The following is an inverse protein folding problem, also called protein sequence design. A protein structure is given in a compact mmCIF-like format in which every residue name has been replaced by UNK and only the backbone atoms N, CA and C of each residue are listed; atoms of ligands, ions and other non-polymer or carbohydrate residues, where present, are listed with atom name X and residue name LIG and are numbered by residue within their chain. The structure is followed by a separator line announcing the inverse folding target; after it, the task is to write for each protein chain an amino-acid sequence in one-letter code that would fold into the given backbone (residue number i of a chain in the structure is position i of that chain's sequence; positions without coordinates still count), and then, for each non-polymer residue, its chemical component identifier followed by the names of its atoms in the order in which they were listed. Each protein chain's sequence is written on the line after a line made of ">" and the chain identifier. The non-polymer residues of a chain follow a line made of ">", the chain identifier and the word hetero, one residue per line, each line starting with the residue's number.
data_IF_229664242683
#
_entry.id   IF_229664242683
#
_cell.length_a   1.000
_cell.length_b   1.000
_cell.length_c   1.000
_cell.angle_alpha   90.00
_cell.angle_beta   90.00
_cell.angle_gamma   90.00
#
_symmetry.space_group_name_H-M   'P 1'
#
loop_
_entity.id
_entity.type
_entity.pdbx_description
1 polymer ?
#
# COMPACT_ATOMS: atom_id res chain seq x y z
N UNK A 1 24.62 15.15 16.80
CA UNK A 1 23.35 15.80 17.49
C UNK A 1 22.47 14.72 16.53
N UNK A 2 21.56 13.68 17.25
CA UNK A 2 20.95 13.23 16.88
C UNK A 2 19.14 13.27 17.12
N UNK A 3 18.40 14.01 16.20
CA UNK A 3 17.18 14.12 16.28
C UNK A 3 16.42 13.11 16.79
N UNK A 4 15.58 12.77 17.96
CA UNK A 4 14.63 11.72 18.10
C UNK A 4 12.94 12.31 18.21
N UNK A 5 13.18 13.33 17.28
CA UNK A 5 11.68 13.92 17.32
C UNK A 5 10.65 12.95 16.86
N UNK A 6 11.53 12.25 15.99
CA UNK A 6 10.59 11.11 15.19
C UNK A 6 11.00 9.54 15.02
N UNK A 7 11.14 9.13 16.33
CA UNK A 7 11.78 8.19 16.89
C UNK A 7 10.73 7.63 17.14
N UNK A 8 9.54 6.48 17.00
CA UNK A 8 8.80 5.63 17.47
C UNK A 8 8.94 4.43 17.73
N UNK A 9 8.53 3.51 18.99
CA UNK A 9 8.64 2.23 19.52
C UNK A 9 7.42 1.75 18.73
N UNK A 10 7.12 0.69 17.55
CA UNK A 10 6.75 -0.02 16.83
C UNK A 10 6.66 -1.60 17.63
N UNK A 11 5.57 -2.29 17.40
CA UNK A 11 5.58 -3.90 17.73
C UNK A 11 6.57 -4.44 16.69
N UNK A 12 7.39 -5.39 17.08
CA UNK A 12 8.30 -6.20 15.93
C UNK A 12 7.55 -7.01 14.52
N UNK A 13 6.17 -6.97 14.74
CA UNK A 13 6.00 -6.91 13.35
C UNK A 13 5.39 -6.34 12.25
N UNK A 14 5.35 -4.81 12.76
CA UNK A 14 5.16 -3.97 11.67
C UNK A 14 6.46 -3.59 11.41
N UNK A 15 8.13 -4.10 11.65
CA UNK A 15 8.85 -3.39 10.93
C UNK A 15 9.35 -4.23 9.97
N UNK A 16 8.47 -5.08 9.89
CA UNK A 16 8.33 -5.86 8.22
C UNK A 16 7.27 -5.26 7.47
N UNK A 17 9.08 -4.93 6.79
CA UNK A 17 8.17 -3.69 6.02
C UNK A 17 8.97 -3.84 4.63
N UNK A 18 8.99 -3.91 3.23
CA UNK A 18 9.69 -3.74 1.96
C UNK A 18 10.91 -2.44 2.48
N UNK A 19 12.35 -2.62 2.27
CA UNK A 19 12.90 -1.43 2.37
C UNK A 19 12.47 -0.57 1.47
N UNK A 20 12.50 0.38 1.20
CA UNK A 20 12.32 1.23 -0.31
C UNK A 20 12.64 1.11 -1.20
N UNK A 21 13.90 0.60 -1.37
CA UNK A 21 14.98 0.12 -1.98
C UNK A 21 14.56 -1.15 -2.74
N UNK A 22 13.82 -1.85 -1.99
CA UNK A 22 13.49 -3.33 -3.10
C UNK A 22 12.31 -2.94 -3.54
N UNK A 23 12.02 -3.41 -4.30
CA UNK A 23 10.62 -3.73 -5.07
C UNK A 23 9.83 -4.94 -4.69
N UNK A 24 8.87 -4.84 -4.30
CA UNK A 24 7.99 -6.44 -4.37
C UNK A 24 7.96 -7.13 -5.53
N UNK A 25 7.81 -8.22 -5.34
CA UNK A 25 7.71 -9.24 -6.87
C UNK A 25 5.89 -8.50 -7.13
N UNK A 26 5.96 -8.79 -8.46
CA UNK A 26 4.97 -8.32 -9.48
C UNK A 26 3.47 -9.29 -8.92
N UNK A 27 3.60 -10.17 -7.76
CA UNK A 27 2.68 -11.14 -7.68
C UNK A 27 2.39 -11.00 -6.22
N UNK A 28 2.91 -9.88 -5.34
CA UNK A 28 2.82 -9.74 -4.30
C UNK A 28 1.52 -9.39 -4.08
N UNK A 29 0.79 -9.75 -3.28
CA UNK A 29 -0.62 -9.59 -2.97
C UNK A 29 -0.82 -8.22 -2.05
N UNK A 30 -1.32 -7.25 -1.50
CA UNK A 30 -1.70 -6.58 -0.97
C UNK A 30 -2.66 -6.54 -0.32
N UNK A 31 -2.96 -5.93 0.72
CA UNK A 31 -3.83 -6.52 1.77
C UNK A 31 -4.11 -7.74 2.78
N UNK A 32 -5.16 -8.59 3.24
CA UNK A 32 -5.07 -9.27 4.28
C UNK A 32 -4.56 -11.02 3.79
N UNK A 33 -3.08 -10.58 3.37
CA UNK A 33 -2.47 -12.03 3.32
C UNK A 33 -1.89 -12.96 4.42
N UNK A 34 -2.55 -14.11 4.60
CA UNK A 34 -2.02 -14.71 5.63
C UNK A 34 0.20 -15.40 5.17
N UNK A 35 0.55 -15.30 5.74
CA UNK A 35 2.32 -15.13 5.83
C UNK A 35 1.92 -16.83 6.01
N UNK A 36 2.70 -17.42 5.15
CA UNK A 36 3.27 -18.57 4.59
C UNK A 36 4.83 -18.66 5.42
N UNK A 37 5.38 -20.07 5.28
CA UNK A 37 6.99 -20.58 5.55
C UNK A 37 7.57 -20.39 4.21
N UNK A 38 8.19 -20.23 4.16
CA UNK A 38 9.45 -20.01 2.75
C UNK A 38 9.19 -21.43 2.00
N UNK A 39 9.22 -21.73 0.51
CA UNK A 39 9.39 -22.59 0.02
C UNK A 39 10.34 -23.40 0.10
N UNK A 40 11.75 -22.89 0.51
CA UNK A 40 13.05 -22.85 0.82
C UNK A 40 12.80 -23.87 2.07
N UNK A 41 12.23 -23.51 3.13
CA UNK A 41 12.87 -23.47 4.47
C UNK A 41 13.29 -24.84 4.56
N UNK A 42 13.30 -25.59 3.93
CA UNK A 42 13.99 -26.75 4.80
C UNK A 42 14.99 -27.05 4.35
N UNK A 43 15.76 -26.55 3.20
CA UNK A 43 17.12 -26.43 3.03
C UNK A 43 18.06 -25.15 3.48
N UNK A 44 17.06 -24.46 4.38
CA UNK A 44 18.06 -23.51 4.95
C UNK A 44 18.85 -23.86 6.37
N UNK A 45 19.61 -23.27 6.77
CA UNK A 45 20.57 -23.70 7.66
C UNK A 45 19.76 -23.35 9.32
N UNK A 46 20.44 -23.74 10.46
CA UNK A 46 19.62 -23.52 11.71
C UNK A 46 19.00 -22.21 11.98
N UNK A 47 19.99 -21.52 12.17
CA UNK A 47 19.57 -20.08 12.32
C UNK A 47 19.02 -19.10 11.19
N UNK A 48 18.91 -19.46 10.02
CA UNK A 48 18.25 -19.09 9.00
C UNK A 48 16.96 -19.75 9.48
N UNK A 49 16.56 -20.63 9.77
CA UNK A 49 15.47 -21.56 10.35
C UNK A 49 14.67 -20.91 11.18
N UNK A 50 15.56 -20.96 12.54
CA UNK A 50 15.24 -20.29 13.75
C UNK A 50 14.83 -18.54 13.12
N UNK A 51 15.54 -17.97 12.68
CA UNK A 51 14.91 -16.55 11.83
C UNK A 51 13.43 -16.46 11.39
N UNK A 52 13.46 -17.73 10.59
CA UNK A 52 12.46 -17.97 9.83
C UNK A 52 10.67 -17.90 10.28
N UNK A 53 11.34 -19.19 11.25
CA UNK A 53 10.30 -19.37 12.33
C UNK A 53 10.23 -18.10 13.14
N UNK A 54 10.77 -17.56 13.72
CA UNK A 54 10.19 -16.24 15.10
C UNK A 54 9.82 -15.46 13.93
N UNK A 55 10.22 -14.86 12.94
CA UNK A 55 9.31 -13.96 12.14
C UNK A 55 7.70 -14.69 11.49
N UNK A 56 7.59 -15.91 11.01
CA UNK A 56 6.55 -16.61 10.74
C UNK A 56 5.63 -16.80 12.16
N UNK A 57 6.09 -17.06 13.43
CA UNK A 57 5.31 -16.69 14.86
C UNK A 57 4.99 -15.58 14.42
N UNK A 58 6.00 -14.27 14.71
CA UNK A 58 5.83 -12.86 14.99
C UNK A 58 4.25 -12.22 13.80
N UNK A 59 4.31 -12.60 12.08
CA UNK A 59 3.63 -12.75 11.56
C UNK A 59 2.08 -13.31 11.68
N UNK A 60 2.46 -14.33 12.19
CA UNK A 60 0.81 -15.45 12.33
C UNK A 60 0.22 -15.10 13.47
N UNK A 61 0.81 -15.41 14.51
CA UNK A 61 0.31 -14.86 16.32
C UNK A 61 -0.18 -14.19 16.18
N UNK A 62 -0.52 -12.77 15.56
CA UNK A 62 -1.61 -11.60 15.51
C UNK A 62 -2.36 -12.03 14.15
N UNK A 63 -3.30 -11.69 14.49
CA UNK A 63 -4.17 -11.89 13.11
C UNK A 63 -4.28 -10.96 12.54
N UNK A 64 -4.36 -11.21 10.97
CA UNK A 64 -3.85 -10.37 10.09
C UNK A 64 -4.45 -9.13 9.52
N UNK A 65 -5.69 -8.73 10.19
CA UNK A 65 -6.95 -8.29 10.24
C UNK A 65 -6.58 -6.94 11.50
N UNK A 66 -6.00 -7.15 12.56
CA UNK A 66 -5.70 -6.76 13.58
C UNK A 66 -3.81 -5.90 13.22
N UNK A 67 -3.02 -6.67 12.59
CA UNK A 67 -1.63 -6.24 11.88
C UNK A 67 -2.06 -5.22 11.13
N UNK A 68 -3.09 -5.52 10.23
CA UNK A 68 -3.33 -4.27 8.62
C UNK A 68 -4.15 -3.02 9.26
N UNK A 69 -4.56 -3.51 10.24
CA UNK A 69 -5.64 -2.31 10.82
C UNK A 69 -4.31 -1.50 11.20
N UNK A 70 -3.47 -1.85 12.25
CA UNK A 70 -2.21 -1.15 12.73
C UNK A 70 -1.23 -0.67 11.59
N UNK A 71 -1.12 -1.41 10.15
CA UNK A 71 -0.46 -0.84 9.44
C UNK A 71 -0.71 0.41 8.11
N UNK A 72 -1.98 0.03 7.80
CA UNK A 72 -2.60 1.30 7.24
C UNK A 72 -3.21 2.23 8.01
N UNK A 73 -3.83 2.41 9.46
CA UNK A 73 -4.15 3.71 10.13
C UNK A 73 -3.16 5.21 10.26
N UNK A 74 -2.13 4.81 9.89
CA UNK A 74 -1.02 5.99 9.42
C UNK A 74 -0.80 6.00 7.92
N UNK A 75 -1.24 5.62 6.89
CA UNK A 75 -0.56 5.38 5.91
C UNK A 75 -1.90 5.46 5.08
N UNK A 76 -3.72 6.08 5.61
CA UNK A 76 -4.38 6.48 4.97
C UNK A 76 -4.09 7.51 4.23
N UNK A 77 -3.43 8.02 3.78
CA UNK A 77 -2.99 9.61 2.81
C UNK A 77 -2.42 9.54 1.67
N UNK A 78 -1.88 7.79 1.80
CA UNK A 78 -1.00 6.95 0.76
C UNK A 78 -1.67 6.22 0.31
N UNK A 79 -2.17 5.69 1.01
CA UNK A 79 -3.32 4.11 0.41
C UNK A 79 -4.32 4.21 0.20
N UNK A 80 -4.98 5.85 0.67
CA UNK A 80 -6.13 5.78 0.76
C UNK A 80 -7.14 4.86 2.20
N UNK A 81 -8.41 5.20 2.63
CA UNK A 81 -9.14 5.01 3.28
C UNK A 81 -9.74 3.24 3.28
N UNK A 82 -9.48 2.28 1.80
CA UNK A 82 -10.11 1.66 1.39
C UNK A 82 -9.89 0.27 2.58
N UNK A 83 -8.01 0.19 2.30
CA UNK A 83 -7.39 -0.94 2.88
C UNK A 83 -7.84 -1.26 4.75
N UNK A 84 -7.64 0.26 5.48
CA UNK A 84 -8.16 0.62 6.91
C UNK A 84 -9.48 0.21 7.22
N UNK A 85 -10.62 0.31 5.84
CA UNK A 85 -11.89 0.08 6.04
C UNK A 85 -12.00 -1.87 6.43
N UNK A 86 -11.49 -2.17 5.03
CA UNK A 86 -10.92 -3.46 4.75
C UNK A 86 -10.56 -4.45 5.97
N UNK A 87 -9.48 -3.98 6.96
CA UNK A 87 -9.27 -4.21 8.00
C UNK A 87 -9.88 -4.42 8.98
N UNK A 88 -10.93 -3.40 9.39
CA UNK A 88 -11.65 -3.31 10.45
C UNK A 88 -13.20 -3.68 9.62
N UNK A 89 -13.62 -4.53 8.55
CA UNK A 89 -14.90 -5.09 8.79
C UNK A 89 -14.00 -6.49 8.65
N UNK A 90 -13.31 -6.67 8.66
CA UNK A 90 -12.91 -8.23 8.70
C UNK A 90 -12.48 -8.61 10.71
N UNK A 91 -12.16 -7.46 11.05
CA UNK A 91 -11.87 -7.50 12.48
C UNK A 91 -13.55 -7.41 13.01
N UNK A 92 -14.74 -6.99 12.20
CA UNK A 92 -16.25 -7.19 12.78
C UNK A 92 -16.68 -8.05 12.95
N UNK A 93 -16.47 -8.97 11.31
CA UNK A 93 -16.67 -10.32 11.46
C UNK A 93 -16.24 -11.32 12.11
N UNK A 94 -15.11 -11.30 12.40
CA UNK A 94 -14.30 -12.46 12.91
C UNK A 94 -13.99 -11.58 14.81
N UNK A 95 -14.75 -11.10 15.01
CA UNK A 95 -14.74 -10.24 16.00
C UNK A 95 -14.40 -11.49 17.56
N UNK A 96 -15.32 -12.60 17.60
CA UNK A 96 -15.01 -13.83 18.56
C UNK A 96 -13.72 -14.94 18.17
N UNK A 97 -13.76 -14.83 17.19
CA UNK A 97 -12.14 -15.47 17.00
C UNK A 97 -11.20 -14.70 17.23
N UNK A 98 -11.24 -13.59 17.67
CA UNK A 98 -9.91 -12.48 17.64
C UNK A 98 -9.51 -12.65 19.29
N UNK A 99 -10.87 -13.50 19.55
CA UNK A 99 -10.66 -13.45 21.40
C UNK A 99 -10.76 -12.10 22.27
N UNK A 100 -11.68 -11.36 21.46
CA UNK A 100 -12.14 -10.25 21.71
C UNK A 100 -13.27 -10.25 22.52
N UNK A 101 -13.08 -9.56 23.68
CA UNK A 101 -14.56 -9.78 24.95
C UNK A 101 -15.95 -9.32 24.76
N UNK A 102 -16.99 -10.05 24.70
CA UNK A 102 -18.34 -9.11 25.00
C UNK A 102 -18.56 -9.63 23.40
N UNK A 103 -20.00 -9.44 22.68
CA UNK A 103 -20.45 -9.12 21.55
C UNK A 103 -20.05 -7.70 20.41
N UNK A 104 -19.25 -8.06 19.48
CA UNK A 104 -19.34 -6.75 19.04
C UNK A 104 -20.12 -5.72 18.90
N UNK A 105 -19.67 -4.58 19.10
CA UNK A 105 -20.83 -3.32 19.68
C UNK A 105 -21.25 -2.66 17.98
N UNK A 106 -20.27 -2.87 17.05
CA UNK A 106 -20.61 -2.50 15.66
C UNK A 106 -21.46 -3.24 14.53
N UNK A 107 -21.91 -3.02 13.67
CA UNK A 107 -22.72 -3.62 12.92
C UNK A 107 -22.76 -3.55 11.90
N UNK A 108 -22.36 -3.62 10.55
CA UNK A 108 -22.33 -3.25 9.23
C UNK A 108 -23.66 -3.80 8.56
N UNK A 109 -24.37 -2.67 7.80
CA UNK A 109 -25.08 -3.85 7.27
C UNK A 109 -24.87 -4.09 5.62
N UNK A 110 -26.02 -4.73 4.85
CA UNK A 110 -25.66 -6.24 4.18
C UNK A 110 -25.34 -4.94 2.63
N UNK A 111 -25.44 -3.73 2.86
CA UNK A 111 -25.38 -2.70 1.81
C UNK A 111 -24.03 -1.82 2.00
N UNK A 112 -24.18 -1.37 3.05
CA UNK A 112 -22.62 -0.71 3.38
C UNK A 112 -21.56 -2.15 3.39
N UNK A 113 -21.68 -3.44 3.28
CA UNK A 113 -20.53 -4.14 3.10
C UNK A 113 -20.87 -4.70 1.72
N UNK A 114 -21.74 -4.64 0.42
CA UNK A 114 -21.59 -5.02 -0.31
C UNK A 114 -21.08 -3.91 -1.11
N UNK A 115 -21.34 -2.43 -1.02
CA UNK A 115 -20.65 -1.36 -1.38
C UNK A 115 -19.06 -1.23 -1.13
N UNK A 116 -18.37 -1.83 0.50
CA UNK A 116 -17.11 -2.07 0.64
C UNK A 116 -16.62 -2.91 -0.57
N UNK A 117 -17.19 -4.31 -0.55
CA UNK A 117 -16.64 -4.91 -1.55
C UNK A 117 -16.18 -4.66 -2.82
N UNK A 118 -17.27 -3.64 -3.28
CA UNK A 118 -17.07 -3.26 -4.96
C UNK A 118 -15.95 -2.08 -4.62
N UNK A 119 -15.99 -1.71 -3.92
CA UNK A 119 -14.48 -0.30 -3.29
C UNK A 119 -13.62 -0.74 -2.89
N UNK A 120 -13.30 -1.95 -2.62
CA UNK A 120 -12.18 -3.33 -2.64
C UNK A 120 -11.61 -3.42 -3.51
N UNK A 121 -12.23 -4.10 -4.93
CA UNK A 121 -12.06 -4.55 -5.86
C UNK A 121 -11.93 -3.33 -6.61
N UNK A 122 -12.30 -1.79 -7.01
CA UNK A 122 -11.76 -0.75 -7.29
C UNK A 122 -10.70 -0.52 -6.68
N UNK A 123 -10.17 -0.74 -5.86
CA UNK A 123 -8.70 -0.47 -5.32
C UNK A 123 -8.07 -1.12 -5.62
N UNK A 124 -8.40 -2.86 -5.71
CA UNK A 124 -7.28 -3.71 -6.43
C UNK A 124 -6.41 -3.30 -8.02
N UNK A 125 -7.76 -2.51 -8.88
CA UNK A 125 -7.54 -2.82 -10.05
C UNK A 125 -6.73 -0.78 -9.90
N UNK A 126 -6.89 -0.36 -8.94
CA UNK A 126 -6.63 0.93 -9.19
C UNK A 126 -5.20 0.49 -8.68
N UNK A 127 -4.32 -0.07 -8.07
CA UNK A 127 -3.38 -0.60 -7.08
C UNK A 127 -2.06 -1.18 -8.31
N UNK A 128 -3.39 -1.99 -9.19
CA UNK A 128 -2.51 -3.04 -10.31
C UNK A 128 -1.94 -1.93 -11.31
N UNK A 129 -2.55 -0.90 -11.91
CA UNK A 129 -2.46 0.21 -12.62
C UNK A 129 -1.33 1.30 -12.46
N UNK A 130 -1.50 1.09 -10.71
CA UNK A 130 -0.03 2.28 -10.26
C UNK A 130 0.90 1.58 -10.44
N UNK A 131 1.00 0.20 -10.20
CA UNK A 131 2.44 -0.49 -9.96
C UNK A 131 2.62 -1.00 -11.26
N UNK A 132 2.03 -1.28 -12.64
CA UNK A 132 2.07 -1.51 -14.05
C UNK A 132 3.12 0.00 -14.31
N UNK A 133 2.02 1.27 -14.10
CA UNK A 133 2.30 2.76 -14.29
C UNK A 133 4.38 3.01 -13.49
N UNK A 134 4.49 2.24 -12.67
CA UNK A 134 5.62 2.38 -11.67
C UNK A 134 6.49 1.90 -12.66
N UNK A 135 6.23 0.38 -12.99
CA UNK A 135 7.23 -0.60 -13.59
C UNK A 135 8.09 0.22 -15.06
N UNK A 136 6.97 1.05 -16.21
CA UNK A 136 6.86 1.48 -16.68
C UNK A 136 7.21 2.92 -16.99
N UNK A 137 7.93 3.69 -15.41
CA UNK A 137 8.04 4.69 -15.37
C UNK A 137 9.84 4.37 -14.76
N UNK A 138 9.67 3.15 -14.30
CA UNK A 138 11.14 2.92 -13.70
C UNK A 138 11.01 4.27 -11.93
N UNK A 139 9.91 4.58 -11.39
CA UNK A 139 9.54 5.51 -10.20
C UNK A 139 9.38 4.81 -9.34
N UNK A 140 9.70 5.24 -8.42
CA UNK A 140 8.98 4.48 -6.90
C UNK A 140 8.12 4.92 -6.41
N UNK A 141 7.62 4.67 -5.33
CA UNK A 141 6.21 4.54 -4.51
C UNK A 141 5.59 5.96 -4.12
N UNK A 142 6.78 7.13 -4.00
CA UNK A 142 6.56 8.65 -4.54
C UNK A 142 6.86 9.04 -5.12
N UNK A 143 7.08 8.91 -7.17
CA UNK A 143 6.78 9.39 -7.98
C UNK A 143 8.12 10.03 -7.86
N UNK A 144 9.32 9.30 -7.49
CA UNK A 144 10.49 9.58 -7.61
C UNK A 144 11.53 9.16 -8.77
N UNK A 145 11.81 9.92 -9.21
CA UNK A 145 12.76 9.55 -10.93
C UNK A 145 14.41 9.25 -10.24
N UNK A 146 14.94 8.46 -10.75
CA UNK A 146 16.54 8.41 -10.86
C UNK A 146 17.17 9.90 -11.81
N UNK A 147 18.17 10.31 -11.06
CA UNK A 147 18.82 11.08 -12.02
C UNK A 147 19.71 10.37 -13.21
N UNK A 148 19.77 9.12 -13.30
CA UNK A 148 20.61 8.12 -14.15
C UNK A 148 19.19 7.95 -15.28
N UNK A 149 17.98 8.35 -15.39
CA UNK A 149 17.30 8.36 -16.11
C UNK A 149 16.84 10.19 -16.84
N UNK A 150 16.50 9.76 -18.19
CA UNK A 150 16.17 11.06 -18.92
C UNK A 150 14.78 11.72 -18.53
N UNK A 151 14.79 12.76 -17.58
CA UNK A 151 13.42 13.40 -17.06
C UNK A 151 12.49 13.06 -18.08
N UNK A 152 12.84 14.31 -19.13
CA UNK A 152 11.76 14.42 -20.08
C UNK A 152 11.31 13.65 -20.95
N UNK A 153 12.30 12.72 -20.94
CA UNK A 153 11.51 11.35 -21.51
C UNK A 153 10.55 10.44 -20.80
N UNK A 154 10.65 10.73 -19.25
CA UNK A 154 10.04 10.16 -18.46
C UNK A 154 8.83 10.82 -18.25
N UNK A 155 8.92 11.59 -18.33
CA UNK A 155 7.52 12.67 -18.43
C UNK A 155 6.52 12.82 -19.98
N UNK A 156 7.10 12.46 -20.83
CA UNK A 156 6.38 12.32 -21.62
C UNK A 156 5.85 11.32 -21.72
N UNK A 157 6.42 9.60 -21.25
CA UNK A 157 5.70 8.67 -21.18
C UNK A 157 4.98 8.15 -20.68
N UNK A 158 4.97 9.85 -19.07
CA UNK A 158 4.27 9.56 -17.87
C UNK A 158 2.58 10.23 -18.81
N UNK A 159 2.95 11.24 -19.40
CA UNK A 159 1.69 11.86 -20.01
C UNK A 159 1.01 11.01 -21.03
N UNK A 160 1.82 10.14 -21.58
CA UNK A 160 0.74 9.07 -22.64
C UNK A 160 0.26 8.04 -22.35
N UNK A 161 1.11 7.70 -20.65
CA UNK A 161 0.15 6.92 -20.13
C UNK A 161 -1.47 7.21 -19.44
N UNK A 162 -0.73 8.47 -18.50
CA UNK A 162 -1.85 9.86 -17.97
C UNK A 162 -3.32 9.52 -19.11
N UNK A 163 -2.78 9.94 -20.78
CA UNK A 163 -3.96 10.01 -21.83
C UNK A 163 -4.64 9.09 -21.91
N UNK A 164 -3.80 8.00 -21.55
CA UNK A 164 -4.95 6.58 -21.94
C UNK A 164 -5.68 6.34 -20.84
N UNK A 165 -5.05 6.69 -19.67
CA UNK A 165 -6.08 6.16 -18.41
C UNK A 165 -7.35 7.06 -18.69
N UNK A 166 -6.84 8.81 -18.77
CA UNK A 166 -8.44 9.56 -19.23
C UNK A 166 -8.96 8.76 -20.70
N UNK A 167 -8.89 8.46 -21.41
CA UNK A 167 -9.93 7.99 -22.40
C UNK A 167 -10.41 6.46 -21.82
N UNK A 168 -10.00 6.01 -21.52
CA UNK A 168 -10.70 5.05 -20.38
C UNK A 168 -11.70 4.53 -19.23
N UNK A 169 -11.00 5.69 -18.51
CA UNK A 169 -12.06 6.32 -17.37
C UNK A 169 -12.92 6.99 -17.70
N UNK A 170 -12.94 8.06 -18.28
CA UNK A 170 -13.89 8.80 -18.62
C UNK A 170 -15.25 8.21 -19.24
N UNK A 171 -15.17 7.16 -19.69
CA UNK A 171 -16.12 6.41 -20.41
C UNK A 171 -17.50 5.95 -19.49
N UNK A 172 -16.76 6.12 -18.23
CA UNK A 172 -17.42 5.71 -16.78
C UNK A 172 -17.67 6.56 -16.22
N UNK A 173 -17.03 7.55 -15.50
CA UNK A 173 -16.62 8.70 -14.78
C UNK A 173 -16.55 10.13 -15.43
N UNK A 174 -16.71 11.07 -14.63
CA UNK A 174 -16.25 12.49 -15.00
C UNK A 174 -15.16 12.71 -15.03
N UNK A 175 -15.06 13.67 -15.81
CA UNK A 175 -12.92 13.73 -16.21
C UNK A 175 -12.70 14.44 -15.13
N UNK A 176 -13.22 15.32 -13.88
CA UNK A 176 -12.64 15.51 -13.14
C UNK A 176 -12.31 14.26 -11.98
N UNK A 177 -13.68 13.38 -11.64
CA UNK A 177 -13.43 12.03 -10.42
C UNK A 177 -12.11 11.28 -11.45
N UNK A 178 -12.09 11.08 -12.53
CA UNK A 178 -10.95 10.59 -13.41
C UNK A 178 -9.43 10.51 -12.78
N UNK A 179 -9.27 12.19 -13.21
CA UNK A 179 -8.30 12.99 -12.72
C UNK A 179 -8.22 12.78 -11.17
N UNK A 180 -9.10 13.25 -10.23
CA UNK A 180 -8.72 12.83 -8.63
C UNK A 180 -8.27 11.17 -8.37
N UNK A 181 -8.43 10.37 -9.40
CA UNK A 181 -8.16 8.97 -8.66
C UNK A 181 -6.85 8.46 -9.56
N UNK A 182 -6.28 9.75 -10.45
CA UNK A 182 -4.78 9.50 -10.70
C UNK A 182 -3.62 9.20 -9.89
N UNK A 183 -2.34 8.65 -9.72
CA UNK A 183 -1.76 8.84 -8.58
C UNK A 183 -0.96 9.81 -8.33
N UNK A 184 -0.53 10.39 -9.43
CA UNK A 184 0.38 11.58 -9.44
C UNK A 184 -0.67 12.55 -9.32
N UNK A 185 -1.26 13.23 -8.70
CA UNK A 185 -1.68 14.51 -8.79
C UNK A 185 -0.59 15.32 -8.32
N UNK A 186 -0.94 16.83 -8.93
CA UNK A 186 0.04 18.23 -8.47
C UNK A 186 -0.31 18.47 -7.38
N UNK A 187 0.43 18.32 -6.37
CA UNK A 187 0.00 18.67 -5.23
C UNK A 187 0.57 20.76 -5.01
N UNK A 188 -0.68 21.20 -5.22
CA UNK A 188 -0.68 22.80 -5.41
C UNK A 188 0.42 23.27 -4.29
N UNK A 189 1.36 23.89 -5.34
CA UNK A 189 2.72 23.97 -5.37
C UNK A 189 2.44 25.34 -3.75
N UNK A 190 3.15 24.64 -2.57
CA UNK A 190 3.55 25.60 -1.46
C UNK A 190 4.88 26.26 -1.83
N UNK A 191 4.48 27.32 -2.74
CA UNK A 191 5.89 28.20 -2.93
C UNK A 191 7.01 28.44 -2.19
N UNK A 192 7.57 27.07 -2.65
CA UNK A 192 9.38 27.30 -1.76
C UNK A 192 10.02 26.74 -2.52
N UNK A 193 10.80 27.75 -3.20
CA UNK A 193 12.43 26.87 -3.86
C UNK A 193 13.18 26.15 -3.40
N UNK A 194 13.90 24.78 -3.88
CA UNK A 194 14.32 23.86 -3.20
C UNK A 194 14.70 23.41 -4.63
N UNK A 195 16.35 23.64 -5.01
CA UNK A 195 17.76 22.83 -5.12
C UNK A 195 17.49 21.80 -5.84
N UNK A 196 17.40 21.93 -7.33
CA UNK A 196 18.16 21.64 -8.56
C UNK A 196 18.64 19.29 -8.34
N UNK A 197 17.93 18.65 -7.16
CA UNK A 197 18.65 17.39 -6.74
C UNK A 197 17.16 16.03 -7.00
N UNK A 198 16.17 16.80 -6.80
CA UNK A 198 15.53 15.57 -6.52
C UNK A 198 14.12 15.86 -8.28
N UNK A 199 14.03 15.45 -9.11
CA UNK A 199 12.92 15.64 -9.80
C UNK A 199 11.85 14.16 -9.73
N UNK A 200 10.38 14.80 -9.07
CA UNK A 200 9.42 13.93 -9.17
C UNK A 200 8.15 14.04 -10.30
N UNK A 201 7.23 13.17 -10.44
CA UNK A 201 6.18 13.28 -11.12
C UNK A 201 5.06 14.34 -10.08
N UNK A 202 5.81 13.89 -8.82
CA UNK A 202 4.27 14.81 -7.78
C UNK A 202 4.37 16.36 -7.57
#
# INVERSE_FOLDING_TARGET
>A
MIDWQFTSIMPAFMQVQWPTFLSPPNNYEYCLVKPELPVNFNDMDEDEKAFARTSYVALTHINSPVRHLLSFCDNTTKNGIIPLRDSLTEIIENWTELGLVDTCPFRIDDYDLSKHQHEVARYKDWQTLKGYTQELLHTDDDGWISPQLDFDKVRARHDELFQLYMQRETEVLSEEEAKRLWFYTDKAEDGSNSTACAKSLM
#
